data_IF_888434401279
#
_entry.id   IF_888434401279
#
_cell.length_a   1.000
_cell.length_b   1.000
_cell.length_c   1.000
_cell.angle_alpha   90.00
_cell.angle_beta   90.00
_cell.angle_gamma   90.00
#
_symmetry.space_group_name_H-M   'P 1'
#
loop_
_entity.id
_entity.type
_entity.pdbx_description
1 polymer ?
#
# COMPACT_ATOMS: atom_id res chain seq x y z
N UNK A 1 0.17 12.88 -78.98
CA UNK A 1 0.07 14.02 -78.16
C UNK A 1 -1.27 14.83 -76.99
N UNK A 2 -1.08 15.37 -75.82
CA UNK A 2 -1.92 15.48 -75.12
C UNK A 2 -3.02 15.01 -75.17
N UNK A 3 -2.72 14.20 -73.70
CA UNK A 3 -4.21 14.07 -72.99
C UNK A 3 -4.99 14.68 -71.95
N UNK A 4 -5.69 15.63 -72.49
CA UNK A 4 -7.14 15.95 -71.57
C UNK A 4 -8.45 15.27 -71.30
N UNK A 5 -8.95 14.69 -70.31
CA UNK A 5 -9.93 13.96 -69.59
C UNK A 5 -9.62 13.72 -68.52
N UNK A 6 -9.75 14.76 -67.05
CA UNK A 6 -11.17 14.57 -67.01
C UNK A 6 -11.47 13.26 -65.45
N UNK A 7 -11.51 13.40 -64.25
CA UNK A 7 -12.25 13.57 -63.53
C UNK A 7 -13.24 12.40 -63.09
N UNK A 8 -12.65 11.07 -62.36
CA UNK A 8 -13.84 10.32 -61.19
C UNK A 8 -12.85 9.77 -60.49
N UNK A 9 -12.10 10.05 -59.20
CA UNK A 9 -11.45 9.50 -57.95
C UNK A 9 -11.73 10.26 -56.82
N UNK A 10 -13.08 10.37 -56.28
CA UNK A 10 -13.53 10.87 -55.37
C UNK A 10 -14.68 9.41 -54.87
N UNK A 11 -14.24 8.45 -54.87
CA UNK A 11 -15.26 7.39 -53.63
C UNK A 11 -14.12 6.33 -53.16
N UNK A 12 -13.16 6.24 -52.65
CA UNK A 12 -12.23 5.71 -51.68
C UNK A 12 -11.93 6.23 -50.36
N UNK A 13 -12.26 6.52 -49.38
CA UNK A 13 -11.91 6.99 -48.26
C UNK A 13 -13.10 7.01 -47.08
N UNK A 14 -14.07 5.76 -47.39
CA UNK A 14 -15.73 5.79 -46.89
C UNK A 14 -15.77 4.80 -46.47
N UNK A 15 -14.57 3.94 -45.95
CA UNK A 15 -14.55 2.67 -45.29
C UNK A 15 -13.48 2.79 -43.90
N UNK A 16 -13.16 3.69 -43.48
CA UNK A 16 -12.85 3.45 -41.92
C UNK A 16 -13.64 4.60 -40.86
N UNK A 17 -15.27 4.59 -41.15
CA UNK A 17 -16.13 4.94 -40.13
C UNK A 17 -16.81 4.36 -39.37
N UNK A 18 -17.12 2.97 -39.56
CA UNK A 18 -17.77 1.91 -38.88
C UNK A 18 -16.74 1.03 -37.72
N UNK A 19 -15.87 0.85 -38.04
CA UNK A 19 -15.31 0.07 -36.70
C UNK A 19 -14.34 1.17 -35.39
N UNK A 20 -14.84 2.80 -35.54
CA UNK A 20 -14.69 3.54 -34.38
C UNK A 20 -15.97 3.81 -33.58
N UNK A 21 -17.43 3.19 -33.95
CA UNK A 21 -18.03 3.35 -33.29
C UNK A 21 -18.32 2.38 -32.38
N UNK A 22 -17.65 1.55 -32.09
CA UNK A 22 -18.02 0.22 -31.27
C UNK A 22 -17.55 0.73 -29.73
N UNK A 23 -16.42 1.75 -29.92
CA UNK A 23 -15.17 2.27 -28.71
C UNK A 23 -16.06 2.80 -27.44
N UNK A 24 -17.37 3.05 -27.38
CA UNK A 24 -17.69 4.00 -26.67
C UNK A 24 -18.55 3.30 -25.82
N UNK A 25 -18.44 1.66 -24.97
CA UNK A 25 -18.70 1.19 -24.03
C UNK A 25 -17.90 0.33 -23.10
N UNK A 26 -16.68 0.75 -23.17
CA UNK A 26 -15.88 -0.21 -21.91
C UNK A 26 -15.07 0.63 -21.36
N UNK A 27 -15.65 1.92 -20.88
CA UNK A 27 -14.66 2.78 -19.88
C UNK A 27 -14.98 3.53 -19.00
N UNK A 28 -16.18 2.49 -18.33
CA UNK A 28 -16.61 2.78 -17.06
C UNK A 28 -15.36 1.95 -15.66
N UNK A 29 -15.61 2.64 -15.12
CA UNK A 29 -14.20 2.63 -14.03
C UNK A 29 -12.64 2.72 -14.24
N UNK A 30 -11.89 3.58 -13.93
CA UNK A 30 -11.96 4.50 -12.59
C UNK A 30 -11.66 5.71 -12.54
N UNK A 31 -11.73 6.54 -11.30
CA UNK A 31 -11.04 7.64 -10.72
C UNK A 31 -11.92 8.38 -10.22
N UNK A 32 -12.10 8.21 -9.16
CA UNK A 32 -12.85 9.78 -8.11
C UNK A 32 -12.77 10.38 -7.88
N UNK A 33 -13.13 11.92 -8.15
CA UNK A 33 -13.19 12.96 -8.04
C UNK A 33 -13.25 13.29 -6.95
N UNK A 34 -12.05 12.75 -5.95
CA UNK A 34 -11.78 13.96 -4.96
C UNK A 34 -10.81 15.31 -5.31
N UNK A 35 -11.42 16.01 -5.86
CA UNK A 35 -10.83 17.54 -5.26
C UNK A 35 -10.81 17.78 -4.13
N UNK A 36 -9.68 17.35 -3.53
CA UNK A 36 -9.35 17.93 -1.83
C UNK A 36 -9.48 19.10 -2.26
N UNK A 37 -9.88 20.44 -1.48
CA UNK A 37 -9.16 21.67 -1.67
C UNK A 37 -7.44 21.44 -1.35
N UNK A 38 -6.87 22.65 -1.27
CA UNK A 38 -5.12 22.70 -0.88
C UNK A 38 -5.54 22.75 0.60
N UNK A 39 -5.03 21.88 1.14
CA UNK A 39 -4.96 22.17 2.50
C UNK A 39 -4.18 22.79 2.94
N UNK A 40 -3.85 23.66 4.17
CA UNK A 40 -2.78 24.71 3.99
C UNK A 40 -1.71 23.94 4.58
N UNK A 41 -0.26 23.98 3.90
CA UNK A 41 0.77 23.41 4.34
C UNK A 41 0.89 23.09 5.71
N UNK A 42 0.34 22.52 6.51
CA UNK A 42 0.51 22.44 7.77
C UNK A 42 2.35 22.39 8.16
N UNK A 43 2.82 22.82 9.28
CA UNK A 43 4.69 22.81 9.49
C UNK A 43 4.95 21.27 9.39
N UNK A 44 6.00 21.02 8.75
CA UNK A 44 6.36 19.85 8.41
C UNK A 44 5.67 18.66 9.04
N UNK A 45 5.31 18.01 8.80
CA UNK A 45 4.34 16.86 9.35
C UNK A 45 5.08 16.04 9.40
N UNK A 46 5.81 15.82 11.20
CA UNK A 46 6.20 14.87 11.42
C UNK A 46 5.40 13.19 10.84
N UNK A 47 5.97 12.48 10.11
CA UNK A 47 4.74 11.79 9.53
C UNK A 47 4.64 10.39 10.02
N UNK A 48 3.63 10.47 11.10
CA UNK A 48 3.82 9.42 11.70
C UNK A 48 4.03 7.64 11.47
N UNK A 49 5.24 7.08 12.39
CA UNK A 49 5.40 5.57 12.10
C UNK A 49 4.13 5.15 11.61
N UNK A 50 4.50 3.85 10.34
CA UNK A 50 3.84 3.04 10.07
C UNK A 50 3.16 2.33 11.37
N UNK A 51 1.95 1.88 11.07
CA UNK A 51 1.29 0.83 12.47
C UNK A 51 1.94 -0.59 12.13
N UNK A 52 1.96 -0.95 11.72
CA UNK A 52 3.09 -2.41 11.50
C UNK A 52 4.61 -2.33 12.55
N UNK A 53 4.92 -0.93 12.95
CA UNK A 53 6.16 -0.39 13.67
C UNK A 53 6.49 -0.33 14.85
N UNK A 54 4.71 -0.24 15.38
CA UNK A 54 3.72 0.26 16.86
C UNK A 54 3.90 -1.05 17.49
N UNK A 55 4.48 -1.34 18.40
CA UNK A 55 3.96 -2.58 19.64
C UNK A 55 2.66 -2.68 19.50
N UNK A 56 1.65 -3.57 19.82
CA UNK A 56 0.62 -3.68 20.50
C UNK A 56 0.18 -3.33 21.93
N UNK A 57 1.57 -3.94 22.57
CA UNK A 57 1.56 -3.49 24.03
C UNK A 57 2.02 -2.39 24.47
N UNK A 58 2.85 -2.06 24.05
CA UNK A 58 3.67 -0.36 24.81
C UNK A 58 3.67 0.82 23.64
N UNK A 59 2.75 0.58 22.50
CA UNK A 59 1.78 1.29 21.38
C UNK A 59 2.94 2.80 21.43
N UNK A 60 4.35 1.93 21.01
CA UNK A 60 5.22 3.02 20.55
C UNK A 60 6.22 2.09 19.72
N UNK A 61 7.03 2.59 18.57
CA UNK A 61 7.79 1.95 17.69
C UNK A 61 8.77 1.02 17.97
N UNK A 62 8.61 0.11 17.72
CA UNK A 62 9.62 -1.12 17.91
C UNK A 62 10.92 -1.35 18.02
N UNK A 63 11.65 -1.37 18.94
CA UNK A 63 12.86 -1.79 18.41
C UNK A 63 13.93 -2.44 18.51
N UNK A 64 13.45 -3.91 18.98
CA UNK A 64 13.35 -5.12 19.03
C UNK A 64 12.25 -6.16 18.40
N UNK A 65 11.75 -5.97 17.34
CA UNK A 65 10.13 -6.42 16.60
C UNK A 65 10.84 -8.27 16.70
N UNK A 66 9.82 -9.02 17.12
CA UNK A 66 9.69 -10.41 17.46
C UNK A 66 8.51 -10.87 17.07
N UNK A 67 8.32 -11.53 15.89
CA UNK A 67 6.90 -12.13 15.90
C UNK A 67 6.67 -13.59 16.57
N UNK A 68 5.00 -13.39 17.08
CA UNK A 68 4.88 -14.73 17.84
C UNK A 68 3.77 -15.47 16.89
N UNK A 69 3.75 -16.81 17.19
CA UNK A 69 2.70 -17.77 15.93
C UNK A 69 1.37 -17.12 15.60
N UNK A 70 0.93 -16.16 16.82
CA UNK A 70 -0.11 -15.27 16.14
C UNK A 70 -0.26 -14.69 15.29
N UNK A 71 1.28 -14.32 13.89
CA UNK A 71 1.96 -14.05 12.95
C UNK A 71 1.76 -12.01 13.14
N UNK A 72 1.64 -11.72 14.74
CA UNK A 72 1.88 -10.62 15.16
C UNK A 72 3.15 -10.16 15.24
N UNK A 73 3.66 -9.08 15.11
CA UNK A 73 4.92 -8.68 15.56
C UNK A 73 4.40 -7.47 17.03
N UNK A 74 5.69 -8.24 18.02
CA UNK A 74 6.23 -7.14 19.45
C UNK A 74 7.01 -6.92 19.71
N UNK A 75 7.48 -5.79 20.68
CA UNK A 75 8.63 -5.67 21.35
C UNK A 75 9.04 -6.67 21.77
N UNK A 76 10.19 -7.45 22.16
CA UNK A 76 10.98 -8.35 22.69
C UNK A 76 10.68 -8.22 24.17
N UNK A 77 11.08 -7.55 24.71
CA UNK A 77 10.86 -7.40 26.04
C UNK A 77 9.53 -7.65 26.78
N UNK A 78 8.82 -6.80 26.01
CA UNK A 78 7.16 -6.88 25.99
C UNK A 78 6.47 -8.20 26.41
N UNK A 79 6.72 -8.70 25.14
CA UNK A 79 6.19 -10.01 24.23
C UNK A 79 6.79 -11.00 25.61
N UNK A 80 7.96 -11.00 26.31
CA UNK A 80 8.90 -11.91 26.89
C UNK A 80 8.43 -11.90 28.41
N UNK A 81 7.71 -10.69 28.85
CA UNK A 81 7.17 -10.27 30.67
C UNK A 81 5.86 -10.64 30.23
N UNK A 82 5.17 -10.69 28.73
CA UNK A 82 3.85 -11.20 28.77
C UNK A 82 3.46 -12.86 28.64
N UNK A 83 4.39 -13.47 28.35
CA UNK A 83 4.98 -15.01 28.27
C UNK A 83 5.11 -15.12 29.40
N UNK A 84 5.89 -14.60 30.67
CA UNK A 84 6.35 -15.03 31.65
C UNK A 84 4.65 -15.09 32.60
N UNK A 85 3.62 -14.79 32.69
CA UNK A 85 2.22 -14.36 33.05
C UNK A 85 1.21 -15.22 32.11
N UNK A 86 0.97 -15.11 31.29
CA UNK A 86 -0.26 -15.71 30.42
C UNK A 86 0.52 -15.95 28.91
N UNK A 87 0.07 -17.19 28.43
CA UNK A 87 0.13 -18.28 26.92
C UNK A 87 -1.04 -17.72 26.10
N UNK A 88 -1.02 -16.21 25.87
CA UNK A 88 -2.49 -15.79 24.94
C UNK A 88 -1.75 -14.85 24.58
N UNK A 89 -2.09 -14.34 23.04
CA UNK A 89 -1.82 -13.11 22.30
C UNK A 89 -2.15 -12.28 22.91
N UNK A 90 -1.35 -10.76 23.26
CA UNK A 90 -1.62 -9.41 23.58
C UNK A 90 -2.67 -9.43 22.35
N UNK A 91 -2.77 -8.75 21.35
CA UNK A 91 -3.65 -8.75 20.25
C UNK A 91 -4.99 -9.07 20.35
N UNK A 92 -4.67 -10.45 20.17
CA UNK A 92 -6.40 -11.49 19.84
C UNK A 92 -7.12 -12.08 20.97
N UNK A 93 -5.70 -11.90 22.33
CA UNK A 93 -6.48 -12.85 23.44
C UNK A 93 -6.30 -14.25 23.45
N UNK A 94 -6.03 -14.53 22.39
CA UNK A 94 -6.42 -16.16 21.91
C UNK A 94 -5.12 -17.08 22.75
N UNK A 95 -5.06 -18.31 22.93
CA UNK A 95 -3.93 -19.06 23.11
C UNK A 95 -2.45 -19.37 22.37
N UNK A 96 -1.37 -18.64 22.54
CA UNK A 96 -0.87 -19.13 21.59
C UNK A 96 -0.40 -20.70 21.93
N UNK A 97 -0.23 -21.47 20.32
CA UNK A 97 -0.19 -22.62 20.20
C UNK A 97 1.73 -22.68 21.05
N UNK A 98 2.76 -22.03 20.78
CA UNK A 98 3.59 -21.81 21.88
C UNK A 98 4.23 -20.42 21.59
N UNK A 99 5.31 -20.26 23.16
CA UNK A 99 6.19 -19.16 23.17
C UNK A 99 7.22 -18.99 22.39
N UNK A 100 7.59 -20.06 21.15
CA UNK A 100 8.88 -19.62 20.36
C UNK A 100 8.29 -18.15 19.62
N UNK A 101 9.23 -17.24 20.36
CA UNK A 101 9.36 -15.66 19.08
C UNK A 101 10.63 -16.01 18.05
N UNK A 102 9.85 -15.75 16.92
CA UNK A 102 10.77 -15.34 15.51
C UNK A 102 11.19 -14.52 15.29
N UNK A 103 12.67 -13.63 15.17
CA UNK A 103 13.11 -12.24 15.26
C UNK A 103 12.42 -11.88 13.70
N UNK A 104 11.79 -10.07 13.93
CA UNK A 104 11.60 -10.51 12.75
C UNK A 104 12.79 -9.13 12.05
N UNK A 105 13.72 -9.35 11.25
CA UNK A 105 15.22 -8.91 11.15
C UNK A 105 14.75 -7.62 9.94
N UNK A 106 13.53 -8.29 8.84
CA UNK A 106 13.50 -7.69 7.42
C UNK A 106 12.66 -6.51 8.40
N UNK A 107 11.51 -6.45 9.12
CA UNK A 107 10.94 -5.41 10.03
C UNK A 107 11.74 -4.34 10.83
N UNK A 108 12.59 -5.12 11.78
CA UNK A 108 13.81 -4.28 11.99
C UNK A 108 14.95 -3.44 11.47
N UNK A 109 15.02 -3.48 10.21
CA UNK A 109 15.66 -2.85 9.36
C UNK A 109 14.63 -1.70 8.72
N UNK A 110 13.64 -2.17 8.30
CA UNK A 110 12.64 -1.26 7.84
C UNK A 110 12.35 0.10 8.73
N UNK A 111 12.33 -0.29 10.46
CA UNK A 111 11.90 0.52 11.21
C UNK A 111 13.23 1.48 11.48
N UNK A 112 14.26 0.63 11.11
CA UNK A 112 15.64 1.70 11.57
C UNK A 112 15.39 2.73 10.29
N UNK A 113 15.24 2.40 9.06
CA UNK A 113 15.19 3.19 8.03
C UNK A 113 14.47 4.42 7.76
N UNK A 114 13.38 4.12 8.35
CA UNK A 114 12.38 4.85 8.89
C UNK A 114 12.79 6.01 9.72
N UNK A 115 13.47 5.46 11.34
CA UNK A 115 13.70 6.27 12.22
C UNK A 115 15.37 7.14 12.14
N UNK A 116 16.33 6.51 10.64
CA UNK A 116 17.36 7.49 10.56
C UNK A 116 16.54 8.46 9.23
N UNK A 117 15.37 8.05 8.59
CA UNK A 117 14.66 9.37 7.64
C UNK A 117 13.84 10.24 8.27
N UNK A 118 13.61 10.42 9.53
CA UNK A 118 12.66 11.22 10.54
C UNK A 118 13.44 12.01 11.68
N UNK A 119 14.71 11.88 12.11
CA UNK A 119 15.48 12.34 12.84
C UNK A 119 16.47 12.97 12.42
#
# INVERSE_FOLDING_TARGET
MYDTVSLADQALDDQKTLADLRMLADQTATLSPTGSPPQPEAPPREEPPPADFICPITTEVMSDPVMATDGHSYERKQIERWLATKSTSPMTGEALEHSILTPNHALRGRIREWQEAHH
#
